data_IF_525507902500
#
_entry.id   IF_525507902500
#
_cell.length_a   1.000
_cell.length_b   1.000
_cell.length_c   1.000
_cell.angle_alpha   90.00
_cell.angle_beta   90.00
_cell.angle_gamma   90.00
#
_symmetry.space_group_name_H-M   'P 1'
#
loop_
_entity.id
_entity.type
_entity.pdbx_description
1 polymer ?
#
# COMPACT_ATOMS: atom_id res chain seq x y z
N UNK A 1 6.88 16.15 -20.75
CA UNK A 1 6.69 16.81 -21.91
C UNK A 1 4.88 16.68 -22.05
N UNK A 2 3.98 17.42 -22.40
CA UNK A 2 2.66 17.33 -22.66
C UNK A 2 2.67 17.83 -24.20
N UNK A 3 1.73 16.82 -25.03
CA UNK A 3 1.56 16.44 -26.74
C UNK A 3 1.15 18.48 -26.86
N UNK A 4 1.57 18.33 -27.66
CA UNK A 4 1.30 19.42 -28.79
C UNK A 4 -0.59 19.61 -28.95
N UNK A 5 -1.33 18.54 -28.45
CA UNK A 5 -2.84 18.39 -28.57
C UNK A 5 -2.99 18.84 -27.30
N UNK A 6 -2.50 18.44 -26.38
CA UNK A 6 -3.03 19.20 -24.97
C UNK A 6 -2.74 20.77 -24.39
N UNK A 7 -1.91 21.20 -25.32
CA UNK A 7 -1.48 22.97 -25.32
C UNK A 7 -3.06 23.17 -26.25
N UNK A 8 -3.71 22.97 -26.80
CA UNK A 8 -4.35 23.46 -27.78
C UNK A 8 -6.06 23.19 -27.30
N UNK A 9 -6.22 22.56 -26.08
CA UNK A 9 -7.62 21.88 -25.63
C UNK A 9 -7.31 23.12 -24.45
N UNK A 10 -6.27 24.01 -24.09
CA UNK A 10 -5.84 24.64 -23.28
C UNK A 10 -6.73 26.00 -23.29
N UNK A 11 -6.76 26.60 -24.40
CA UNK A 11 -6.94 27.72 -25.43
C UNK A 11 -8.31 27.49 -25.57
N UNK A 12 -9.17 26.91 -25.83
CA UNK A 12 -10.40 27.19 -26.70
C UNK A 12 -11.66 27.16 -25.73
N UNK A 13 -11.26 27.58 -24.15
CA UNK A 13 -12.54 27.69 -23.42
C UNK A 13 -12.12 28.08 -22.13
N UNK A 14 -10.79 29.40 -21.93
CA UNK A 14 -10.45 29.45 -20.96
C UNK A 14 -10.03 30.74 -20.07
N UNK A 15 -10.37 31.73 -19.19
CA UNK A 15 -10.25 32.87 -18.81
C UNK A 15 -8.95 33.16 -19.11
N UNK A 16 -8.42 34.20 -19.35
CA UNK A 16 -6.63 34.79 -19.76
C UNK A 16 -5.83 34.66 -17.86
N UNK A 17 -7.13 34.98 -17.27
CA UNK A 17 -5.95 34.33 -15.40
C UNK A 17 -5.88 32.90 -15.43
N UNK A 18 -7.15 31.95 -15.47
CA UNK A 18 -7.34 30.36 -15.32
C UNK A 18 -5.94 29.92 -16.05
N UNK A 19 -5.87 30.21 -17.98
CA UNK A 19 -4.82 30.05 -18.41
C UNK A 19 -3.98 30.49 -17.97
N UNK A 20 -3.05 31.41 -17.62
CA UNK A 20 -2.05 31.17 -16.56
C UNK A 20 -1.63 30.68 -16.14
N UNK A 21 -2.48 30.27 -14.95
CA UNK A 21 -2.19 29.25 -14.21
C UNK A 21 -2.37 28.05 -14.32
N UNK A 22 -2.88 27.47 -15.25
CA UNK A 22 -2.81 26.26 -16.37
C UNK A 22 -1.46 25.74 -17.14
N UNK A 23 -0.95 26.90 -17.42
CA UNK A 23 0.30 27.38 -18.44
C UNK A 23 1.35 26.84 -17.22
N UNK A 24 1.26 27.59 -16.02
CA UNK A 24 2.15 27.58 -15.10
C UNK A 24 2.50 26.36 -14.63
N UNK A 25 1.15 25.58 -14.14
CA UNK A 25 1.48 24.37 -13.68
C UNK A 25 1.58 22.83 -14.21
N UNK A 26 1.85 23.47 -16.01
CA UNK A 26 1.95 22.53 -16.96
C UNK A 26 3.47 22.67 -17.32
N UNK A 27 4.37 23.57 -17.50
CA UNK A 27 5.71 23.97 -18.32
C UNK A 27 5.99 24.26 -16.64
N UNK A 28 5.73 24.43 -15.47
CA UNK A 28 6.60 25.42 -14.28
C UNK A 28 7.03 24.31 -13.51
N UNK A 29 7.59 24.98 -12.60
CA UNK A 29 7.80 23.86 -11.18
C UNK A 29 6.81 22.70 -10.68
N UNK A 30 7.00 21.58 -10.41
CA UNK A 30 5.73 20.57 -10.13
C UNK A 30 4.99 20.72 -8.74
N UNK A 31 5.92 21.63 -8.18
CA UNK A 31 5.71 21.81 -6.36
C UNK A 31 5.59 23.59 -6.49
N UNK A 32 4.37 24.33 -5.95
CA UNK A 32 4.50 25.45 -5.76
C UNK A 32 4.14 25.94 -4.41
N UNK A 33 4.91 27.16 -3.76
CA UNK A 33 4.40 27.75 -2.83
C UNK A 33 3.09 29.10 -3.39
N UNK A 34 2.39 28.93 -2.18
CA UNK A 34 1.39 30.25 -2.53
C UNK A 34 1.55 31.18 -2.79
N UNK A 35 2.59 32.29 -2.05
CA UNK A 35 3.26 33.48 -2.33
C UNK A 35 4.00 33.94 -3.57
N UNK A 36 4.41 32.63 -4.23
CA UNK A 36 4.98 32.65 -5.69
C UNK A 36 3.88 32.29 -6.69
N UNK A 37 2.74 31.68 -6.67
CA UNK A 37 1.47 31.55 -7.36
C UNK A 37 0.64 32.94 -7.62
N UNK A 38 0.74 33.86 -5.94
CA UNK A 38 0.32 35.05 -5.98
C UNK A 38 0.46 36.04 -6.53
N UNK A 39 2.23 36.05 -7.01
CA UNK A 39 3.25 36.86 -7.94
C UNK A 39 2.63 36.64 -9.40
N UNK A 40 2.05 35.64 -9.82
CA UNK A 40 1.94 35.51 -11.38
C UNK A 40 0.69 36.68 -11.79
N UNK A 41 -0.14 36.65 -10.31
CA UNK A 41 -1.71 37.73 -10.39
C UNK A 41 -1.39 38.38 -9.39
N UNK A 42 -0.62 38.99 -9.30
CA UNK A 42 -0.35 40.45 -8.30
C UNK A 42 -1.91 40.94 -7.91
N UNK A 43 -2.85 41.77 -9.06
CA UNK A 43 -3.92 42.31 -8.84
C UNK A 43 -5.13 41.40 -8.44
N UNK A 44 -4.85 40.63 -8.28
CA UNK A 44 -6.00 39.54 -7.92
C UNK A 44 -6.41 39.25 -6.41
N UNK A 45 -7.35 38.89 -6.00
CA UNK A 45 -7.53 39.60 -4.35
C UNK A 45 -6.80 37.91 -3.73
N UNK A 46 -6.96 37.67 -2.88
CA UNK A 46 -6.09 36.20 -2.78
C UNK A 46 -7.11 34.71 -2.51
N UNK A 47 -8.39 35.55 -2.59
CA UNK A 47 -9.49 34.69 -2.91
C UNK A 47 -10.49 34.33 -4.11
N UNK A 48 -9.65 35.36 -4.88
CA UNK A 48 -9.97 34.67 -6.22
C UNK A 48 -8.13 34.17 -6.98
N UNK A 49 -7.41 33.71 -6.14
CA UNK A 49 -6.42 33.30 -6.88
C UNK A 49 -6.76 31.72 -6.14
N UNK A 50 -6.78 31.42 -4.93
CA UNK A 50 -7.16 30.00 -3.94
C UNK A 50 -8.23 29.93 -5.01
N UNK A 51 -9.39 30.43 -5.20
CA UNK A 51 -10.32 29.76 -6.07
C UNK A 51 -10.36 29.01 -7.35
N UNK A 52 -9.22 29.81 -8.07
CA UNK A 52 -8.52 29.36 -9.50
C UNK A 52 -7.23 27.59 -8.95
N UNK A 53 -6.47 28.01 -7.41
CA UNK A 53 -5.90 26.90 -7.16
C UNK A 53 -6.86 25.63 -7.14
N UNK A 54 -7.73 26.21 -6.20
CA UNK A 54 -8.53 24.83 -5.34
C UNK A 54 -9.61 24.17 -6.65
N UNK A 55 -9.65 24.73 -8.14
CA UNK A 55 -10.02 23.59 -9.25
C UNK A 55 -9.19 22.83 -9.83
N UNK A 56 -7.80 23.84 -9.72
CA UNK A 56 -6.53 23.10 -10.92
C UNK A 56 -5.43 22.61 -10.31
N UNK A 57 -5.08 22.49 -8.60
CA UNK A 57 -4.28 22.44 -7.81
C UNK A 57 -4.96 21.52 -6.62
N UNK A 58 -4.18 20.60 -5.84
CA UNK A 58 -4.20 20.31 -5.01
C UNK A 58 -2.80 20.80 -3.33
N UNK A 59 -3.87 20.66 -2.41
CA UNK A 59 -2.58 21.08 -0.77
C UNK A 59 -2.00 19.67 -0.37
N UNK A 60 -0.78 19.85 -0.53
CA UNK A 60 0.51 18.65 -0.30
C UNK A 60 1.44 19.56 0.93
N UNK A 61 1.02 19.20 2.40
CA UNK A 61 1.88 19.74 3.22
C UNK A 61 2.17 21.45 2.69
N UNK A 62 1.12 22.09 2.37
CA UNK A 62 0.92 23.51 2.67
C UNK A 62 1.13 23.69 1.06
N UNK A 63 1.58 23.00 0.35
CA UNK A 63 2.11 23.24 -1.10
C UNK A 63 1.08 22.93 -1.83
N UNK A 64 1.35 23.85 -2.95
CA UNK A 64 0.25 23.55 -3.82
C UNK A 64 0.89 22.36 -5.11
N UNK A 65 0.16 21.55 -5.79
CA UNK A 65 0.47 20.98 -6.60
C UNK A 65 -0.65 20.40 -8.07
N UNK A 66 -0.17 20.95 -9.09
CA UNK A 66 -1.46 20.35 -10.25
C UNK A 66 -2.01 19.48 -9.74
N UNK A 67 -3.08 19.32 -9.98
CA UNK A 67 -4.04 17.99 -10.09
C UNK A 67 -3.67 16.95 -11.75
N UNK A 68 -3.72 15.69 -11.13
CA UNK A 68 -3.44 15.00 -12.52
C UNK A 68 -4.12 14.93 -13.79
N UNK A 69 -5.63 15.41 -13.32
CA UNK A 69 -6.61 15.98 -14.61
C UNK A 69 -6.07 17.13 -15.34
N UNK A 70 -5.11 17.92 -15.02
CA UNK A 70 -4.25 18.78 -15.85
C UNK A 70 -3.27 18.53 -16.47
N UNK A 71 -2.15 17.90 -15.84
CA UNK A 71 -1.63 17.01 -16.45
C UNK A 71 -1.65 15.66 -17.40
N UNK A 72 -2.46 14.80 -16.77
CA UNK A 72 -3.07 14.07 -18.18
C UNK A 72 -3.64 13.37 -18.56
N UNK A 73 -3.97 13.70 -20.17
CA UNK A 73 -5.45 13.95 -20.68
C UNK A 73 -6.36 12.83 -20.10
N UNK A 74 -7.40 13.46 -19.75
CA UNK A 74 -8.37 12.77 -18.97
C UNK A 74 -8.57 12.78 -17.09
N UNK A 75 -7.61 12.61 -16.60
CA UNK A 75 -6.74 12.17 -15.83
C UNK A 75 -7.01 10.63 -15.30
N UNK A 76 -6.88 10.14 -16.27
CA UNK A 76 -6.95 8.62 -16.44
C UNK A 76 -5.84 7.90 -16.73
N UNK A 77 -5.46 6.80 -16.57
CA UNK A 77 -4.73 6.01 -16.83
C UNK A 77 -3.19 5.54 -15.46
N UNK A 78 -2.39 5.22 -15.90
CA UNK A 78 -1.39 4.78 -14.93
C UNK A 78 -0.71 5.74 -14.47
N UNK A 79 -0.15 6.69 -14.72
CA UNK A 79 0.74 7.65 -14.51
C UNK A 79 0.09 8.71 -13.51
N UNK A 80 -1.04 9.10 -14.15
CA UNK A 80 -2.01 9.71 -13.14
C UNK A 80 -2.39 9.00 -11.92
N UNK A 81 -2.71 7.75 -11.99
CA UNK A 81 -3.10 7.07 -10.57
C UNK A 81 -1.77 7.20 -9.60
N UNK A 82 -0.49 6.61 -10.26
CA UNK A 82 0.75 6.50 -9.75
C UNK A 82 0.97 8.13 -8.99
N UNK A 83 0.56 9.21 -9.71
CA UNK A 83 1.11 10.68 -9.30
C UNK A 83 0.14 10.33 -7.63
N UNK A 84 -0.85 10.69 -7.89
CA UNK A 84 -2.07 10.69 -6.98
C UNK A 84 -2.32 10.05 -5.95
N UNK A 85 -1.14 8.96 -5.72
CA UNK A 85 -1.43 8.33 -4.50
C UNK A 85 0.28 8.18 -4.01
N UNK A 86 1.14 8.79 -4.88
CA UNK A 86 2.60 9.48 -3.85
C UNK A 86 2.10 10.87 -3.48
N UNK A 87 1.39 11.63 -4.06
CA UNK A 87 1.09 12.76 -3.55
C UNK A 87 0.43 12.69 -2.17
N UNK A 88 -0.83 11.58 -2.11
CA UNK A 88 -1.53 11.05 -0.88
C UNK A 88 -0.22 10.57 -0.18
N UNK A 89 0.61 9.59 -0.12
CA UNK A 89 1.69 9.50 0.85
C UNK A 89 2.35 10.60 1.29
N UNK A 90 2.19 11.62 0.74
CA UNK A 90 3.47 12.55 1.00
C UNK A 90 2.66 13.67 1.47
N UNK A 91 1.15 13.48 1.50
CA UNK A 91 0.32 14.78 2.50
C UNK A 91 0.04 13.91 4.03
N UNK A 92 0.66 12.69 4.00
CA UNK A 92 0.39 11.33 5.00
C UNK A 92 1.88 11.99 6.12
N UNK A 93 3.16 11.81 5.20
CA UNK A 93 4.64 11.77 5.95
C UNK A 93 5.55 12.62 4.72
N UNK A 94 6.10 13.56 5.37
CA UNK A 94 7.01 13.92 4.36
C UNK A 94 7.79 12.69 4.17
N UNK A 95 8.56 11.91 4.52
CA UNK A 95 9.06 10.67 4.19
C UNK A 95 7.84 9.78 3.41
N UNK A 96 8.46 9.33 2.20
CA UNK A 96 7.76 7.69 1.45
C UNK A 96 8.71 6.61 1.22
N UNK A 97 8.32 5.87 2.15
CA UNK A 97 8.95 4.29 1.17
C UNK A 97 8.10 3.37 0.33
N UNK A 98 8.62 3.18 -0.75
CA UNK A 98 7.53 2.23 -1.37
C UNK A 98 7.74 0.82 -1.33
N UNK A 99 8.91 0.60 -0.43
CA UNK A 99 9.50 -1.26 0.11
C UNK A 99 7.97 -1.56 0.84
N UNK A 100 7.34 -0.88 1.16
CA UNK A 100 6.31 -1.41 2.37
C UNK A 100 5.07 -1.94 1.74
N UNK A 101 5.06 -1.99 0.06
CA UNK A 101 3.68 -1.56 -0.63
C UNK A 101 3.44 -2.71 -1.86
N UNK A 102 2.70 -3.72 -1.27
CA UNK A 102 2.37 -4.83 -2.71
C UNK A 102 1.79 -4.07 -3.81
N UNK A 103 2.21 -3.94 -4.67
CA UNK A 103 1.77 -2.60 -5.92
C UNK A 103 2.76 -3.14 -7.17
N UNK A 104 2.08 -3.69 -8.46
CA UNK A 104 2.36 -3.98 -9.58
C UNK A 104 4.04 -3.36 -9.58
N UNK A 105 5.08 -4.34 -10.63
CA UNK A 105 5.94 -3.87 -11.39
C UNK A 105 5.71 -2.38 -11.97
N UNK A 106 4.85 -2.92 -13.22
CA UNK A 106 4.53 -1.52 -13.90
C UNK A 106 4.02 -0.26 -13.25
N UNK A 107 3.71 -0.19 -11.86
CA UNK A 107 2.87 0.71 -11.37
C UNK A 107 3.67 1.52 -10.09
N UNK A 108 4.76 0.54 -9.79
CA UNK A 108 6.08 0.94 -9.47
C UNK A 108 7.02 1.74 -10.33
N UNK A 109 7.28 1.41 -11.26
CA UNK A 109 8.24 2.18 -11.89
C UNK A 109 7.21 3.72 -12.39
N UNK A 110 6.19 3.73 -12.60
CA UNK A 110 5.28 4.82 -13.22
C UNK A 110 5.84 5.98 -11.48
N UNK A 111 5.34 5.43 -10.61
CA UNK A 111 5.96 5.65 -9.24
C UNK A 111 7.29 6.13 -8.66
N UNK A 112 7.73 5.68 -9.46
CA UNK A 112 9.41 5.75 -9.62
C UNK A 112 9.64 7.39 -10.29
N UNK A 113 8.72 7.52 -10.93
CA UNK A 113 9.00 8.51 -12.70
C UNK A 113 8.24 9.47 -12.14
N UNK A 114 7.64 9.60 -11.04
CA UNK A 114 7.02 10.66 -10.34
C UNK A 114 7.85 11.08 -9.11
N UNK A 115 8.30 10.00 -8.83
CA UNK A 115 9.29 10.29 -7.52
C UNK A 115 10.33 11.42 -7.41
N UNK A 116 10.69 10.61 -8.70
CA UNK A 116 12.18 11.25 -9.13
C UNK A 116 11.79 13.32 -9.74
N UNK A 117 10.48 13.39 -9.79
CA UNK A 117 9.69 15.16 -10.10
C UNK A 117 9.96 15.69 -8.76
N UNK A 118 9.45 14.59 -7.94
CA UNK A 118 8.72 15.34 -6.75
C UNK A 118 9.35 15.50 -5.46
N UNK A 119 10.39 14.73 -5.18
CA UNK A 119 11.01 14.06 -3.97
C UNK A 119 12.87 13.66 -4.51
N UNK A 120 13.60 13.70 -3.27
CA UNK A 120 14.89 13.41 -3.60
C UNK A 120 15.00 12.04 -2.85
N UNK A 121 16.07 10.73 -3.77
CA UNK A 121 16.26 9.89 -3.37
C UNK A 121 17.03 9.70 -1.57
N UNK A 122 16.91 9.31 -0.99
CA UNK A 122 17.76 8.88 0.35
C UNK A 122 18.56 7.41 0.26
N UNK A 123 19.41 6.73 -0.46
CA UNK A 123 19.84 5.51 -0.33
C UNK A 123 19.86 4.94 0.82
N UNK A 124 20.57 5.46 1.78
CA UNK A 124 21.30 5.21 3.33
C UNK A 124 19.93 4.56 4.07
N UNK A 125 18.70 5.53 3.58
CA UNK A 125 17.59 5.68 4.35
C UNK A 125 16.37 4.65 3.79
N UNK A 126 16.70 4.39 2.12
CA UNK A 126 15.92 3.66 1.30
C UNK A 126 13.96 4.28 1.05
N UNK A 127 14.23 5.42 1.26
CA UNK A 127 13.53 6.50 1.64
C UNK A 127 13.43 7.51 0.43
N UNK A 128 12.22 8.31 0.55
CA UNK A 128 12.17 9.36 -0.81
C UNK A 128 11.69 10.59 0.24
N UNK A 129 12.12 11.92 0.15
CA UNK A 129 12.03 12.85 0.94
C UNK A 129 11.72 14.25 -0.03
N UNK A 130 10.09 15.12 0.38
CA UNK A 130 9.77 15.58 -0.54
C UNK A 130 10.59 16.66 -0.81
N UNK A 131 11.09 17.38 -2.03
CA UNK A 131 11.71 18.40 -2.69
C UNK A 131 11.80 19.41 -1.72
N UNK A 132 10.36 20.26 -1.36
CA UNK A 132 10.12 21.08 -1.19
C UNK A 132 9.92 21.41 0.27
N UNK A 133 10.36 22.32 1.18
CA UNK A 133 9.75 22.08 2.60
C UNK A 133 8.26 22.49 2.88
N UNK A 134 7.74 21.94 3.97
CA UNK A 134 6.19 22.08 4.27
C UNK A 134 6.19 23.67 4.60
N UNK A 135 5.08 24.27 3.74
CA UNK A 135 4.64 25.43 4.01
C UNK A 135 3.53 25.97 5.23
N UNK A 136 4.47 26.00 6.06
CA UNK A 136 3.74 26.34 7.96
C UNK A 136 3.43 27.71 7.77
N UNK A 137 3.69 28.53 6.83
CA UNK A 137 3.02 29.73 6.64
C UNK A 137 2.11 30.20 6.74
N UNK A 138 2.02 29.37 5.18
CA UNK A 138 0.19 29.06 4.59
C UNK A 138 -0.56 28.22 5.58
N UNK A 139 -0.23 27.14 5.84
CA UNK A 139 -1.16 26.46 6.78
C UNK A 139 -1.59 27.24 8.11
N UNK A 140 -0.96 28.21 8.52
CA UNK A 140 -1.69 29.21 9.84
C UNK A 140 -2.12 30.19 8.82
N UNK A 141 -2.02 30.68 7.31
CA UNK A 141 -2.43 31.88 7.51
C UNK A 141 -3.85 31.22 6.77
N UNK A 142 -4.19 30.58 5.96
CA UNK A 142 -5.44 29.92 5.83
C UNK A 142 -5.99 28.47 5.59
N UNK A 143 -6.27 28.51 7.07
CA UNK A 143 -6.38 27.12 7.95
C UNK A 143 -7.95 26.50 7.54
N UNK A 144 -8.58 27.46 6.86
CA UNK A 144 -10.11 27.02 6.38
C UNK A 144 -10.24 26.70 5.05
N UNK A 145 -8.73 26.99 3.92
CA UNK A 145 -8.45 25.59 2.83
C UNK A 145 -7.61 24.81 2.95
N UNK A 146 -6.98 24.53 4.29
CA UNK A 146 -6.38 23.79 4.75
C UNK A 146 -7.05 22.55 4.85
N UNK A 147 -8.35 23.22 5.60
CA UNK A 147 -9.38 21.95 6.41
C UNK A 147 -10.28 21.57 4.68
N UNK A 148 -11.17 22.39 3.88
CA UNK A 148 -11.37 21.98 2.71
C UNK A 148 -10.33 20.87 1.58
N UNK A 149 -9.38 21.56 1.54
CA UNK A 149 -8.73 20.59 0.81
C UNK A 149 -8.28 19.02 1.58
N UNK A 150 -8.12 18.98 2.81
CA UNK A 150 -7.81 18.03 3.76
C UNK A 150 -9.43 17.30 3.54
N UNK A 151 -10.25 17.44 3.61
CA UNK A 151 -11.85 17.16 3.12
C UNK A 151 -11.90 16.54 1.52
N UNK A 152 -11.38 17.09 1.05
CA UNK A 152 -11.39 17.00 -0.97
C UNK A 152 -10.55 15.55 -0.52
N UNK A 153 -9.43 15.61 0.14
CA UNK A 153 -8.37 14.24 0.12
C UNK A 153 -9.03 12.90 0.55
N UNK A 154 -10.09 13.63 1.80
CA UNK A 154 -11.23 12.11 2.41
C UNK A 154 -11.54 11.73 1.41
N UNK A 155 -12.49 12.25 0.32
CA UNK A 155 -13.05 11.81 -0.58
C UNK A 155 -12.46 11.05 -1.52
N UNK A 156 -11.51 11.43 -1.96
CA UNK A 156 -10.93 10.76 -2.93
C UNK A 156 -9.56 9.42 -2.68
N UNK A 157 -9.30 9.46 -1.45
CA UNK A 157 -8.53 8.59 -0.72
C UNK A 157 -8.50 7.08 -1.05
N UNK A 158 -9.98 6.41 -0.62
CA UNK A 158 -10.21 5.49 -0.62
C UNK A 158 -10.41 4.85 -2.40
N UNK A 159 -10.72 5.83 -3.17
CA UNK A 159 -11.38 5.32 -4.73
C UNK A 159 -9.74 5.13 -5.15
N UNK A 160 -8.81 6.23 -4.06
CA UNK A 160 -7.21 5.48 -5.12
C UNK A 160 -6.24 4.30 -4.39
N UNK A 161 -6.18 4.19 -3.01
CA UNK A 161 -6.08 3.26 -2.30
C UNK A 161 -7.16 1.98 -2.82
N UNK A 162 -8.33 1.62 -3.48
CA UNK A 162 -8.75 1.02 -4.08
C UNK A 162 -8.78 0.69 -5.42
N UNK A 163 -8.09 1.69 -6.22
CA UNK A 163 -7.48 1.46 -7.62
C UNK A 163 -5.84 1.08 -7.67
N UNK A 164 -5.40 1.35 -6.67
CA UNK A 164 -3.80 0.55 -6.37
C UNK A 164 -3.94 -0.44 -6.10
N UNK A 165 -5.10 -1.30 -5.18
CA UNK A 165 -4.71 -2.82 -4.47
C UNK A 165 -5.93 -3.11 -4.84
N UNK A 166 -6.95 -2.69 -4.88
CA UNK A 166 -8.49 -3.71 -5.16
C UNK A 166 -8.65 -3.99 -6.46
N UNK A 167 -7.23 -4.73 -7.57
CA UNK A 167 -7.89 -5.75 -8.56
C UNK A 167 -7.97 -7.01 -8.44
N UNK A 168 -8.98 -7.54 -7.36
CA UNK A 168 -9.20 -8.28 -7.20
C UNK A 168 -10.59 -9.20 -7.48
N UNK A 169 -11.40 -8.42 -7.88
CA UNK A 169 -13.15 -9.13 -7.37
C UNK A 169 -13.81 -8.24 -8.16
N UNK A 170 -14.24 -8.18 -9.93
CA UNK A 170 -15.38 -7.70 -10.72
C UNK A 170 -15.10 -5.89 -11.44
N UNK A 171 -14.62 -6.12 -12.55
CA UNK A 171 -14.90 -4.68 -12.93
C UNK A 171 -15.97 -4.05 -13.13
N UNK A 172 -16.77 -2.71 -13.06
CA UNK A 172 -17.70 -2.25 -13.65
C UNK A 172 -17.43 -2.10 -14.66
N UNK A 173 -18.21 -2.32 -16.05
CA UNK A 173 -18.64 -1.46 -17.48
C UNK A 173 -18.65 -0.15 -17.47
N UNK A 174 -17.83 0.88 -17.86
CA UNK A 174 -18.53 2.15 -17.59
C UNK A 174 -19.53 2.50 -18.95
N UNK A 175 -20.66 2.23 -18.33
CA UNK A 175 -21.70 3.25 -19.41
C UNK A 175 -21.51 4.54 -18.79
N UNK A 176 -21.50 5.63 -19.74
CA UNK A 176 -22.09 6.95 -19.83
C UNK A 176 -23.01 6.79 -19.83
N UNK A 177 -24.06 8.11 -19.11
CA UNK A 177 -25.11 9.07 -19.67
C UNK A 177 -25.09 10.13 -18.40
N UNK A 178 -25.21 10.90 -18.86
CA UNK A 178 -25.94 12.05 -18.66
C UNK A 178 -27.11 12.42 -18.03
N UNK A 179 -27.34 12.94 -16.77
CA UNK A 179 -28.29 13.98 -16.01
C UNK A 179 -29.86 13.98 -16.74
N UNK A 180 -30.50 15.32 -15.79
CA UNK A 180 -31.51 14.56 -14.32
C UNK A 180 -33.20 14.97 -15.03
N UNK A 181 -33.82 14.51 -13.62
CA UNK A 181 -34.74 15.77 -13.37
C UNK A 181 -35.55 15.26 -12.17
N UNK A 182 -36.36 15.85 -11.42
CA UNK A 182 -37.05 16.26 -10.42
C UNK A 182 -38.28 15.84 -10.11
N UNK A 183 -39.13 14.71 -8.94
CA UNK A 183 -39.74 15.80 -8.23
C UNK A 183 -40.65 14.49 -7.15
N UNK A 184 -40.71 15.44 -6.24
CA UNK A 184 -42.22 14.93 -5.20
C UNK A 184 -42.41 13.53 -4.58
N UNK A 185 -42.00 13.76 -3.20
CA UNK A 185 -43.42 13.06 -1.98
C UNK A 185 -44.21 13.10 -2.20
N UNK A 186 -45.54 12.04 -1.15
CA UNK A 186 -45.28 11.96 0.05
C UNK A 186 -46.48 10.88 0.33
N UNK A 187 -46.11 9.56 1.21
CA UNK A 187 -47.45 9.06 2.20
C UNK A 187 -46.47 7.96 3.21
N UNK A 188 -47.28 8.44 4.48
CA UNK A 188 -47.46 7.64 5.35
C UNK A 188 -47.09 6.05 5.54
N UNK A 189 -46.60 5.23 6.55
CA UNK A 189 -46.25 5.79 7.86
C UNK A 189 -46.65 4.10 8.43
N UNK A 190 -45.52 4.02 9.91
CA UNK A 190 -46.00 3.61 11.09
C UNK A 190 -44.54 3.43 12.26
N UNK A 191 -44.71 3.94 12.88
CA UNK A 191 -44.07 3.85 14.34
C UNK A 191 -43.99 2.66 14.87
N UNK A 192 -42.97 2.49 15.74
CA UNK A 192 -42.95 2.31 17.18
C UNK A 192 -41.57 2.42 17.93
N UNK A 193 -41.96 3.12 18.66
CA UNK A 193 -40.48 3.80 19.99
C UNK A 193 -39.77 2.35 20.59
N UNK A 194 -38.64 2.01 21.32
CA UNK A 194 -38.12 3.07 22.17
C UNK A 194 -37.00 2.55 22.56
N UNK A 195 -35.27 3.25 23.19
CA UNK A 195 -34.91 2.80 24.04
C UNK A 195 -33.37 3.62 23.09
N UNK A 196 -33.03 4.83 24.16
CA UNK A 196 -31.85 5.77 23.83
C UNK A 196 -31.16 5.22 24.79
N UNK A 197 -29.70 5.31 24.35
CA UNK A 197 -28.80 5.86 25.29
C UNK A 197 -27.39 5.57 24.70
N UNK A 198 -26.92 7.40 24.27
CA UNK A 198 -25.47 7.56 24.22
C UNK A 198 -24.32 6.57 23.58
N UNK A 199 -24.09 7.51 22.40
CA UNK A 199 -22.82 8.45 22.26
C UNK A 199 -21.44 7.49 23.04
N UNK A 200 -20.62 7.11 21.88
CA UNK A 200 -19.65 7.16 21.67
C UNK A 200 -18.96 6.08 20.07
N UNK A 201 -18.45 7.72 19.42
CA UNK A 201 -17.01 7.62 18.71
C UNK A 201 -15.96 7.10 19.42
N UNK A 202 -15.73 5.76 18.93
CA UNK A 202 -14.60 5.21 19.43
C UNK A 202 -13.61 5.58 18.42
N UNK A 203 -12.86 6.40 18.65
CA UNK A 203 -11.16 6.12 17.83
C UNK A 203 -10.98 5.26 18.54
N UNK A 204 -10.31 4.28 16.97
CA UNK A 204 -9.43 3.26 16.99
C UNK A 204 -8.15 3.12 17.69
N UNK A 205 -8.49 3.80 19.02
CA UNK A 205 -6.91 3.66 19.47
C UNK A 205 -5.76 2.85 19.37
N UNK A 206 -4.89 3.12 18.33
CA UNK A 206 -3.73 2.38 17.79
C UNK A 206 -2.58 1.83 19.09
N UNK A 207 -3.37 1.02 19.84
CA UNK A 207 -2.66 1.12 21.05
C UNK A 207 -1.28 -0.28 21.01
N UNK A 208 -0.07 0.07 20.90
CA UNK A 208 0.71 -0.95 20.64
C UNK A 208 0.74 -2.31 21.22
N UNK A 209 0.90 -2.97 20.61
CA UNK A 209 0.76 -4.66 20.98
C UNK A 209 1.57 -4.93 22.51
N UNK A 210 0.22 -5.60 23.26
CA UNK A 210 0.99 -5.71 24.40
C UNK A 210 2.32 -6.87 25.27
N UNK A 211 2.41 -6.64 26.53
CA UNK A 211 3.79 -7.22 26.32
C UNK A 211 3.71 -8.71 26.27
N UNK A 212 2.30 -8.96 26.72
CA UNK A 212 2.43 -10.83 26.95
C UNK A 212 1.81 -11.05 25.42
N UNK A 213 1.23 -10.29 24.43
CA UNK A 213 0.97 -11.17 23.19
C UNK A 213 2.24 -10.77 22.45
N UNK A 214 3.18 -9.67 22.89
CA UNK A 214 4.43 -9.72 21.87
C UNK A 214 5.12 -11.06 22.23
N UNK A 215 5.69 -11.63 23.69
CA UNK A 215 5.96 -12.68 23.85
C UNK A 215 5.37 -13.83 23.35
N UNK A 216 4.14 -13.87 23.62
CA UNK A 216 3.21 -15.24 23.17
C UNK A 216 2.70 -15.33 21.23
N UNK A 217 3.15 -14.54 20.81
CA UNK A 217 3.08 -14.19 19.18
C UNK A 217 3.93 -14.93 18.30
N UNK A 218 5.83 -14.62 19.03
CA UNK A 218 6.45 -16.01 18.45
C UNK A 218 6.53 -17.23 18.22
N UNK A 219 6.09 -17.68 19.50
CA UNK A 219 5.80 -18.84 19.77
C UNK A 219 4.94 -19.42 19.67
N UNK A 220 3.78 -18.70 19.15
CA UNK A 220 2.79 -19.47 18.58
C UNK A 220 3.18 -18.94 16.95
N UNK A 221 3.60 -18.90 16.78
CA UNK A 221 4.20 -18.86 14.91
C UNK A 221 4.89 -19.51 14.95
N UNK A 222 5.67 -20.02 15.62
CA UNK A 222 6.63 -20.84 15.89
C UNK A 222 6.10 -22.37 15.48
N UNK A 223 5.23 -22.82 16.54
CA UNK A 223 4.15 -23.72 16.14
C UNK A 223 2.87 -24.27 15.29
N UNK A 224 2.79 -22.99 14.75
CA UNK A 224 2.26 -23.23 13.54
C UNK A 224 2.92 -23.29 12.46
N UNK A 225 4.35 -22.86 12.28
CA UNK A 225 5.14 -23.13 11.14
C UNK A 225 6.02 -24.94 11.08
N UNK A 226 5.43 -25.52 12.63
CA UNK A 226 6.23 -26.82 12.35
C UNK A 226 5.12 -27.56 11.77
N UNK A 227 4.10 -26.90 11.30
CA UNK A 227 2.65 -27.85 10.60
C UNK A 227 2.88 -27.46 9.02
N UNK A 228 2.55 -26.12 8.89
CA UNK A 228 2.88 -25.28 7.65
C UNK A 228 3.44 -24.39 6.80
N UNK A 229 5.24 -25.03 6.39
CA UNK A 229 6.13 -24.54 6.39
C UNK A 229 5.84 -23.21 5.62
N UNK A 230 4.67 -23.13 4.75
CA UNK A 230 4.32 -22.01 4.22
C UNK A 230 2.86 -21.47 4.25
N UNK A 231 2.68 -19.95 4.61
CA UNK A 231 1.20 -19.93 4.46
C UNK A 231 1.07 -18.43 4.33
N UNK A 232 -0.19 -17.88 3.98
CA UNK A 232 -0.30 -16.71 3.45
C UNK A 232 -1.17 -16.06 4.62
N UNK A 233 -0.98 -14.97 4.51
CA UNK A 233 -1.33 -13.86 5.83
C UNK A 233 -2.72 -14.52 6.02
N UNK A 234 -3.58 -14.44 6.04
CA UNK A 234 -4.87 -14.84 5.94
C UNK A 234 -4.62 -16.17 6.77
N UNK A 235 -4.27 -17.10 5.89
CA UNK A 235 -3.79 -18.85 6.48
C UNK A 235 -3.04 -18.29 8.14
N UNK A 236 -2.21 -18.11 8.55
CA UNK A 236 -1.89 -17.38 9.44
C UNK A 236 -2.81 -17.09 10.48
N UNK A 237 -3.40 -15.91 10.08
CA UNK A 237 -4.44 -15.59 10.96
C UNK A 237 -6.00 -16.46 11.49
N UNK A 238 -6.01 -17.22 10.04
CA UNK A 238 -6.92 -18.06 10.75
C UNK A 238 -6.69 -19.06 11.51
N UNK A 239 -5.65 -19.49 11.31
CA UNK A 239 -4.43 -20.78 12.49
C UNK A 239 -4.30 -20.32 13.31
N UNK A 240 -4.23 -19.05 13.90
CA UNK A 240 -3.85 -18.78 15.16
C UNK A 240 -5.10 -18.52 15.89
N UNK A 241 -6.02 -18.59 15.35
CA UNK A 241 -7.40 -18.49 15.90
C UNK A 241 -8.01 -19.55 16.43
N UNK A 242 -7.33 -20.64 15.60
CA UNK A 242 -7.97 -21.87 15.39
C UNK A 242 -6.85 -22.43 16.82
N UNK A 243 -6.27 -22.17 16.74
CA UNK A 243 -5.53 -22.88 17.99
C UNK A 243 -5.58 -21.76 19.13
N UNK A 244 -6.35 -20.72 19.50
CA UNK A 244 -6.51 -20.03 20.49
C UNK A 244 -8.20 -21.10 21.20
N UNK A 245 -8.89 -21.17 20.45
CA UNK A 245 -10.44 -21.83 20.35
C UNK A 245 -9.73 -23.44 20.96
N UNK A 246 -8.69 -24.03 20.13
CA UNK A 246 -8.30 -25.49 20.47
C UNK A 246 -7.93 -25.79 21.82
N UNK A 247 -6.98 -24.43 22.15
CA UNK A 247 -5.70 -24.71 23.52
C UNK A 247 -7.03 -24.60 24.32
N UNK A 248 -8.27 -23.45 24.14
CA UNK A 248 -9.09 -23.12 25.40
C UNK A 248 -10.28 -24.41 25.60
N UNK A 249 -10.42 -25.12 24.96
CA UNK A 249 -10.73 -26.37 24.94
C UNK A 249 -9.95 -27.50 26.26
N UNK A 250 -8.40 -27.47 26.04
CA UNK A 250 -7.27 -28.58 26.16
C UNK A 250 -6.93 -28.07 27.99
N UNK A 251 -6.54 -27.09 28.00
CA UNK A 251 -6.12 -26.24 28.98
C UNK A 251 -5.98 -25.05 29.74
N UNK A 252 -6.25 -24.78 30.78
CA UNK A 252 -6.29 -23.22 31.07
C UNK A 252 -4.71 -22.18 30.83
N UNK A 253 -3.83 -23.02 31.24
CA UNK A 253 -2.57 -22.09 30.93
C UNK A 253 -1.76 -22.07 29.17
N UNK A 254 -2.07 -23.25 28.45
CA UNK A 254 -1.78 -22.26 27.17
C UNK A 254 -2.60 -22.04 26.23
N UNK A 255 -4.31 -21.90 27.01
CA UNK A 255 -5.28 -21.26 26.50
C UNK A 255 -5.37 -19.49 26.49
N UNK A 256 -4.37 -19.67 27.24
CA UNK A 256 -3.85 -17.92 27.50
C UNK A 256 -3.12 -17.47 26.41
N UNK A 257 -1.93 -18.34 26.22
CA UNK A 257 -0.91 -17.79 25.15
C UNK A 257 -1.28 -18.01 23.49
N UNK A 258 -2.14 -19.00 23.71
CA UNK A 258 -2.67 -19.02 22.32
C UNK A 258 -3.44 -17.61 22.16
N UNK A 259 -4.66 -17.23 22.70
CA UNK A 259 -5.78 -16.07 23.08
C UNK A 259 -4.76 -15.17 22.96
N UNK A 260 -3.86 -14.58 23.84
CA UNK A 260 -2.81 -13.41 23.59
C UNK A 260 -2.38 -13.48 22.27
N UNK A 261 -2.04 -14.46 21.77
CA UNK A 261 -1.65 -14.41 20.06
C UNK A 261 -2.46 -13.89 18.66
N UNK A 262 -3.43 -15.11 19.20
CA UNK A 262 -4.66 -14.56 18.21
C UNK A 262 -5.52 -12.64 18.68
N UNK A 263 -4.97 -12.46 19.37
CA UNK A 263 -5.66 -10.88 19.76
C UNK A 263 -4.44 -10.06 19.00
N UNK A 264 -3.49 -10.76 18.97
CA UNK A 264 -2.09 -9.97 17.94
C UNK A 264 -2.46 -9.61 16.41
N UNK A 265 -3.06 -10.28 16.45
CA UNK A 265 -3.95 -10.07 14.60
C UNK A 265 -3.73 -8.63 14.52
N UNK A 266 -4.78 -8.32 15.51
CA UNK A 266 -5.70 -7.02 15.42
C UNK A 266 -4.33 -5.57 15.67
N UNK A 267 -3.19 -5.84 15.97
CA UNK A 267 -2.24 -4.58 16.27
C UNK A 267 -1.55 -4.44 14.94
N UNK A 268 -1.55 -2.88 15.40
CA UNK A 268 -0.80 -2.35 13.97
C UNK A 268 -0.31 -3.03 12.89
N UNK A 269 -0.04 -3.20 11.68
CA UNK A 269 0.59 -4.48 10.81
C UNK A 269 2.66 -4.07 10.87
N UNK A 270 2.48 -2.76 11.41
CA UNK A 270 4.41 -2.47 11.43
C UNK A 270 4.88 -3.60 12.52
N UNK A 271 4.29 -3.50 13.46
CA UNK A 271 4.50 -4.60 14.70
C UNK A 271 4.33 -6.03 14.59
N UNK A 272 3.23 -6.44 13.77
CA UNK A 272 3.17 -7.40 13.79
C UNK A 272 3.75 -8.11 12.27
N UNK A 273 4.46 -7.48 11.84
CA UNK A 273 5.42 -7.50 10.75
C UNK A 273 6.62 -7.89 11.01
N UNK A 274 7.17 -6.96 12.00
CA UNK A 274 8.36 -6.98 12.88
C UNK A 274 8.52 -8.67 13.84
N UNK A 275 7.25 -8.75 14.36
CA UNK A 275 7.12 -10.35 14.83
C UNK A 275 7.49 -11.47 13.62
N UNK A 276 7.09 -11.11 13.01
CA UNK A 276 6.64 -12.25 11.46
C UNK A 276 8.22 -12.46 11.01
N UNK A 277 8.90 -11.29 11.11
CA UNK A 277 10.47 -11.47 10.34
C UNK A 277 11.19 -12.25 11.69
N UNK A 278 10.62 -12.20 12.65
CA UNK A 278 11.81 -13.45 14.14
C UNK A 278 11.39 -14.60 13.18
N UNK A 279 10.90 -15.40 12.95
CA UNK A 279 10.91 -16.71 12.25
C UNK A 279 10.13 -16.91 10.96
N UNK A 280 9.68 -16.27 10.26
CA UNK A 280 9.92 -16.60 8.98
C UNK A 280 9.68 -15.35 7.99
N UNK A 281 9.84 -15.56 6.95
CA UNK A 281 10.38 -14.66 5.57
C UNK A 281 9.19 -14.08 4.85
N UNK A 282 8.57 -13.35 4.33
CA UNK A 282 7.74 -13.03 3.63
C UNK A 282 7.94 -13.12 1.93
N UNK A 283 7.70 -13.70 1.11
CA UNK A 283 8.01 -13.77 -0.31
C UNK A 283 6.37 -13.43 -0.77
N UNK A 284 6.72 -12.33 -1.44
CA UNK A 284 5.68 -11.73 -2.05
C UNK A 284 4.21 -12.12 -1.74
N UNK A 285 3.96 -11.55 0.06
CA UNK A 285 2.46 -11.75 0.26
C UNK A 285 2.55 -13.17 0.99
N UNK A 286 3.21 -14.09 1.05
CA UNK A 286 3.71 -15.98 1.20
C UNK A 286 4.62 -15.73 2.33
N UNK A 287 4.40 -15.69 3.43
CA UNK A 287 5.56 -16.34 4.67
C UNK A 287 5.87 -17.79 4.70
N UNK A 288 7.09 -17.80 4.70
CA UNK A 288 7.90 -19.01 4.39
C UNK A 288 8.82 -19.19 5.95
N UNK A 289 8.66 -20.58 6.49
CA UNK A 289 9.45 -20.10 7.91
C UNK A 289 11.29 -20.41 7.18
N UNK A 290 12.01 -19.32 8.35
CA UNK A 290 13.78 -19.35 8.23
C UNK A 290 14.16 -20.36 7.95
N UNK A 291 13.73 -21.45 9.02
CA UNK A 291 14.55 -23.10 9.26
C UNK A 291 12.98 -24.12 8.67
N UNK A 292 13.25 -25.25 8.15
CA UNK A 292 12.97 -26.24 8.28
C UNK A 292 13.05 -26.99 10.03
N UNK A 293 11.95 -27.65 10.44
CA UNK A 293 11.60 -28.04 11.62
C UNK A 293 11.98 -29.90 11.38
N UNK A 294 11.93 -30.24 10.56
CA UNK A 294 11.86 -31.37 10.17
C UNK A 294 13.50 -31.76 9.18
N UNK A 295 14.09 -30.72 8.58
CA UNK A 295 15.52 -30.90 8.35
C UNK A 295 16.13 -30.03 7.51
N UNK A 296 16.59 -29.10 9.58
CA UNK A 296 17.47 -28.23 9.68
C UNK A 296 18.82 -28.21 9.15
N UNK A 297 19.13 -29.49 9.23
CA UNK A 297 20.54 -29.84 8.16
C UNK A 297 20.56 -29.07 6.73
N UNK A 298 19.57 -28.59 6.37
CA UNK A 298 19.31 -27.90 4.79
C UNK A 298 18.88 -26.72 4.86
N UNK A 299 19.15 -26.15 5.26
CA UNK A 299 18.80 -24.77 5.97
C UNK A 299 19.58 -23.53 5.15
N UNK A 300 20.58 -24.02 5.10
CA UNK A 300 21.24 -22.74 4.00
C UNK A 300 21.56 -23.40 2.55
N UNK A 301 20.58 -24.12 2.24
CA UNK A 301 20.38 -24.81 0.69
C UNK A 301 18.54 -24.17 0.80
N UNK A 302 17.68 -23.90 1.47
CA UNK A 302 16.59 -23.47 1.50
C UNK A 302 16.93 -21.74 1.76
N UNK A 303 17.50 -21.34 2.16
CA UNK A 303 18.45 -19.42 2.49
C UNK A 303 18.06 -19.20 0.61
N UNK A 304 18.92 -20.41 0.27
CA UNK A 304 19.06 -19.67 -1.10
C UNK A 304 17.88 -19.92 -2.08
N UNK A 305 17.38 -20.46 -1.86
CA UNK A 305 15.83 -21.27 -2.75
C UNK A 305 14.95 -19.93 -1.98
N UNK A 306 14.86 -19.68 -1.20
CA UNK A 306 14.22 -18.31 -0.59
C UNK A 306 14.67 -16.88 -1.15
N UNK A 307 15.98 -16.80 -1.25
CA UNK A 307 16.98 -15.78 -1.95
C UNK A 307 16.03 -15.61 -3.48
N UNK A 308 16.27 -16.87 -4.36
CA UNK A 308 15.84 -16.82 -5.40
C UNK A 308 14.58 -16.30 -5.94
N UNK A 309 13.95 -16.94 -5.22
CA UNK A 309 12.13 -16.90 -4.96
C UNK A 309 11.89 -15.45 -4.80
N UNK A 310 12.54 -14.23 -4.13
CA UNK A 310 12.44 -13.36 -3.56
C UNK A 310 13.39 -12.56 -4.99
N UNK A 311 14.14 -12.56 -5.32
CA UNK A 311 15.12 -11.97 -6.74
C UNK A 311 14.03 -12.06 -7.50
N UNK A 312 13.54 -13.40 -8.07
CA UNK A 312 12.79 -13.37 -9.12
C UNK A 312 11.50 -12.50 -9.44
N UNK A 313 10.92 -12.80 -8.11
CA UNK A 313 9.65 -11.77 -7.90
C UNK A 313 8.06 -12.41 -7.42
N UNK A 314 7.03 -12.13 -8.13
CA UNK A 314 5.79 -12.47 -7.95
C UNK A 314 5.63 -13.90 -8.82
N UNK A 315 4.90 -14.94 -8.91
CA UNK A 315 5.51 -15.78 -9.63
C UNK A 315 6.35 -16.80 -10.79
N UNK A 316 7.89 -16.15 -9.39
CA UNK A 316 9.01 -16.99 -9.94
C UNK A 316 8.49 -18.22 -9.94
N UNK A 317 9.18 -18.73 -11.15
CA UNK A 317 9.53 -20.00 -11.74
C UNK A 317 11.22 -20.59 -12.16
N UNK A 318 11.63 -20.79 -10.92
CA UNK A 318 12.71 -21.98 -10.36
C UNK A 318 13.06 -22.92 -11.45
N UNK A 319 13.77 -22.73 -12.33
CA UNK A 319 14.62 -23.76 -12.83
C UNK A 319 15.52 -24.69 -12.16
N UNK A 320 15.76 -25.92 -12.29
CA UNK A 320 16.48 -26.96 -11.81
C UNK A 320 18.15 -26.56 -11.99
N UNK A 321 18.15 -25.97 -13.14
CA UNK A 321 19.81 -25.86 -13.40
C UNK A 321 20.09 -24.47 -12.66
N UNK A 322 19.07 -23.58 -12.36
CA UNK A 322 19.57 -22.16 -11.90
C UNK A 322 19.43 -22.23 -10.29
N UNK A 323 18.72 -23.51 -9.84
CA UNK A 323 18.95 -23.67 -8.43
C UNK A 323 20.17 -24.19 -8.17
N UNK A 324 20.71 -25.46 -9.18
CA UNK A 324 22.13 -25.90 -9.01
C UNK A 324 23.22 -24.96 -8.76
N UNK A 325 23.28 -24.28 -9.89
CA UNK A 325 24.44 -23.16 -10.46
C UNK A 325 24.19 -22.00 -9.07
N UNK A 326 23.08 -21.90 -8.20
CA UNK A 326 23.40 -20.71 -7.28
C UNK A 326 23.58 -21.44 -6.13
N UNK A 327 23.23 -22.55 -6.01
CA UNK A 327 23.68 -23.45 -4.96
C UNK A 327 25.21 -23.80 -4.42
N UNK A 328 25.94 -24.17 -5.80
CA UNK A 328 27.54 -24.22 -6.11
C UNK A 328 28.17 -23.43 -6.11
N UNK A 329 27.52 -21.78 -6.41
CA UNK A 329 28.24 -20.54 -5.82
C UNK A 329 28.41 -20.13 -4.56
N UNK A 330 27.30 -20.36 -4.04
CA UNK A 330 27.09 -20.12 -2.41
C UNK A 330 27.54 -20.93 -1.66
N UNK A 331 27.18 -22.11 -1.65
CA UNK A 331 27.52 -23.30 -0.77
C UNK A 331 29.36 -24.07 -1.41
N UNK A 332 29.65 -23.51 -2.20
CA UNK A 332 30.78 -23.69 -2.69
C UNK A 332 31.15 -25.37 -2.48
N UNK A 333 30.20 -26.26 -3.07
CA UNK A 333 29.82 -27.69 -2.86
C UNK A 333 28.71 -28.08 -4.10
N UNK A 334 28.36 -29.36 -4.45
CA UNK A 334 27.53 -29.90 -5.11
C UNK A 334 26.40 -30.04 -3.92
N UNK A 335 24.89 -30.04 -4.54
CA UNK A 335 24.07 -30.40 -3.57
C UNK A 335 23.55 -31.69 -3.50
N UNK A 336 22.85 -32.21 -3.11
CA UNK A 336 22.53 -33.75 -3.08
C UNK A 336 21.04 -33.98 -3.86
N UNK A 337 20.93 -34.69 -4.46
CA UNK A 337 19.22 -35.49 -4.72
C UNK A 337 18.11 -35.05 -3.70
N UNK A 338 18.58 -35.45 -2.70
CA UNK A 338 17.94 -35.69 -1.30
C UNK A 338 17.59 -34.53 -1.16
N UNK A 339 19.09 -33.62 -0.47
CA UNK A 339 18.52 -32.39 0.25
C UNK A 339 17.55 -31.34 -0.90
N UNK A 340 18.06 -31.21 -2.19
CA UNK A 340 17.36 -30.57 -3.29
C UNK A 340 15.89 -30.31 -3.30
N UNK A 341 15.47 -31.74 -3.04
CA UNK A 341 13.84 -32.55 -3.29
C UNK A 341 13.20 -32.34 -1.89
N UNK A 342 13.97 -32.61 -0.48
CA UNK A 342 13.30 -31.93 0.67
C UNK A 342 13.17 -30.72 0.86
N UNK A 343 14.31 -29.51 0.79
CA UNK A 343 13.80 -28.38 0.67
C UNK A 343 12.40 -27.93 -0.56
N UNK A 344 13.22 -28.35 -1.92
CA UNK A 344 11.92 -27.88 -2.64
C UNK A 344 10.58 -28.51 -2.48
N UNK A 345 10.54 -29.73 -2.28
CA UNK A 345 8.80 -29.89 -1.80
C UNK A 345 7.89 -29.07 -0.31
N UNK A 346 8.46 -28.79 0.38
CA UNK A 346 8.66 -28.08 1.75
C UNK A 346 8.11 -26.58 1.00
N UNK A 347 8.54 -26.35 0.29
CA UNK A 347 8.56 -24.67 0.01
C UNK A 347 7.80 -24.62 -1.08
N UNK A 348 7.99 -25.18 -2.00
CA UNK A 348 7.34 -25.18 -3.53
C UNK A 348 6.29 -26.30 -4.23
N UNK A 349 6.05 -25.80 -4.91
CA UNK A 349 5.02 -27.44 -5.84
C UNK A 349 5.68 -27.03 -7.39
N UNK A 350 5.79 -28.25 -7.97
CA UNK A 350 6.53 -28.66 -9.19
C UNK A 350 4.95 -28.20 -10.66
N UNK A 351 5.88 -27.07 -11.14
CA UNK A 351 4.30 -26.28 -12.79
C UNK A 351 5.24 -26.70 -13.88
N UNK A 352 5.20 -28.09 -14.54
CA UNK A 352 6.17 -28.38 -15.69
C UNK A 352 7.29 -28.89 -15.18
N UNK A 353 8.20 -27.49 -15.82
CA UNK A 353 9.70 -28.12 -16.14
C UNK A 353 10.11 -26.59 -15.07
N UNK A 354 9.33 -26.20 -14.11
CA UNK A 354 10.33 -25.22 -13.19
C UNK A 354 8.87 -25.64 -11.97
N UNK A 355 9.85 -24.56 -10.95
CA UNK A 355 9.05 -24.59 -9.52
C UNK A 355 8.82 -23.26 -8.99
N UNK A 356 7.74 -23.25 -8.62
CA UNK A 356 6.94 -22.58 -7.86
C UNK A 356 6.36 -22.17 -6.38
N UNK A 357 6.48 -21.21 -5.70
CA UNK A 357 6.74 -20.89 -4.58
C UNK A 357 5.13 -21.31 -4.54
N UNK A 358 4.59 -22.26 -3.31
CA UNK A 358 3.05 -22.84 -2.46
C UNK A 358 2.79 -21.74 -2.24
N UNK A 359 0.87 -21.22 -2.89
CA UNK A 359 0.04 -20.42 -2.47
C UNK A 359 0.31 -20.04 -1.02
N UNK A 360 0.24 -21.21 -0.27
CA UNK A 360 0.33 -20.74 1.48
C UNK A 360 -1.16 -21.05 1.88
N UNK A 361 -2.38 -21.42 0.98
CA UNK A 361 -3.42 -21.22 1.47
C UNK A 361 -3.90 -22.70 1.89
N UNK A 362 -3.07 -23.37 2.13
CA UNK A 362 -3.63 -24.85 2.46
C UNK A 362 -4.43 -25.79 1.66
N UNK A 363 -4.04 -25.47 -0.03
CA UNK A 363 -4.64 -26.23 -1.05
C UNK A 363 -3.18 -27.06 -1.67
N UNK A 364 -3.70 -28.05 -1.56
CA UNK A 364 -2.29 -29.11 -2.51
C UNK A 364 -3.45 -28.55 -3.88
N UNK A 365 -2.79 -27.96 -4.54
CA UNK A 365 -2.52 -28.19 -5.47
C UNK A 365 -1.20 -28.99 -6.10
#
# INVERSE_FOLDING_TARGET
MLTPCALACLVTSSNPKVLRYKIWFCEGPPVNRFDTLKYLAPKDSIEEVLAVLQKHAQLVQGLWVPKSSLLYEGGQGREALARDYILLLFRKNPLVSLDQVNISKILVKAMKDVLNVLAVERPSFKDWKFKETQDMSFIKRHPDIVKEQEQAWERVEKPIIDSIFGGGKNGPSLKNSSKPDMASRPGASKNSNKGAAKSSNGALSRMPMSHETREALPKALQKLFQSHKVCSFQQICQRLRDMAVSDSIRQKGFAREAIAAANGIDAPQEELLEIFSQVAINIHGVFVSKSSPDHPQHDELRKIVINLLIAEGPNAKLKKASIIEAARLQLKRDITPNEYQKVLNELCVSQGSAWVLKSGDGNPK
#
